data_IF_997228123705
#
_entry.id   IF_997228123705
#
_cell.length_a   1.000
_cell.length_b   1.000
_cell.length_c   1.000
_cell.angle_alpha   90.00
_cell.angle_beta   90.00
_cell.angle_gamma   90.00
#
_symmetry.space_group_name_H-M   'P 1'
#
loop_
_entity.id
_entity.type
_entity.pdbx_description
1 polymer ?
#
# COMPACT_ATOMS: atom_id res chain seq x y z
N UNK A 1 -15.89 18.38 -10.16
CA UNK A 1 -14.82 18.81 -10.14
C UNK A 1 -13.59 19.23 -8.84
N UNK A 2 -14.12 19.22 -7.90
CA UNK A 2 -12.85 19.45 -6.88
C UNK A 2 -12.07 18.10 -7.02
N UNK A 3 -12.43 16.85 -6.60
CA UNK A 3 -11.22 15.98 -7.20
C UNK A 3 -10.91 16.30 -8.57
N UNK A 4 -10.87 16.97 -9.30
CA UNK A 4 -10.26 16.58 -10.12
C UNK A 4 -9.02 17.63 -10.41
N UNK A 5 -9.02 19.06 -9.42
CA UNK A 5 -8.35 19.97 -9.21
C UNK A 5 -7.17 19.23 -8.06
N UNK A 6 -7.71 18.15 -7.18
CA UNK A 6 -6.99 17.39 -6.12
C UNK A 6 -5.97 16.23 -6.86
N UNK A 7 -6.50 15.88 -8.09
CA UNK A 7 -5.46 15.16 -8.80
C UNK A 7 -4.68 16.39 -9.83
N UNK A 8 -5.35 16.94 -10.40
CA UNK A 8 -4.28 18.18 -10.67
C UNK A 8 -3.25 18.57 -9.83
N UNK A 9 -3.27 18.95 -8.92
CA UNK A 9 -2.36 19.60 -7.61
C UNK A 9 -1.16 18.72 -8.03
N UNK A 10 -1.27 17.49 -8.56
CA UNK A 10 -0.05 16.19 -8.07
C UNK A 10 -0.88 15.55 -6.09
N UNK A 11 -2.21 15.78 -6.27
CA UNK A 11 -2.39 15.28 -4.93
C UNK A 11 -1.76 15.90 -3.66
N UNK A 12 -1.33 17.19 -3.74
CA UNK A 12 -0.42 17.44 -2.95
C UNK A 12 -1.06 18.45 -1.81
N UNK A 13 -2.00 19.22 -3.21
CA UNK A 13 -2.96 20.45 -2.18
C UNK A 13 -4.24 19.69 -1.30
N UNK A 14 -4.43 20.41 -0.27
CA UNK A 14 -5.42 19.84 0.83
C UNK A 14 -6.52 20.17 0.53
N UNK A 15 -6.61 21.32 -0.04
CA UNK A 15 -8.33 22.62 -0.15
C UNK A 15 -9.03 21.68 -1.23
N UNK A 16 -9.04 21.37 -2.33
CA UNK A 16 -9.85 20.48 -2.75
C UNK A 16 -10.56 19.67 -2.74
N UNK A 17 -9.84 18.56 -1.88
CA UNK A 17 -10.19 17.36 -0.94
C UNK A 17 -11.52 17.82 0.17
N UNK A 18 -10.60 18.43 0.41
CA UNK A 18 -11.72 19.12 2.14
C UNK A 18 -13.09 20.11 1.48
N UNK A 19 -12.81 20.49 0.51
CA UNK A 19 -13.81 21.23 -0.16
C UNK A 19 -14.82 19.86 -0.75
N UNK A 20 -14.69 18.92 -1.62
CA UNK A 20 -15.06 17.64 -1.96
C UNK A 20 -15.52 17.32 -1.19
N UNK A 21 -15.19 17.05 0.30
CA UNK A 21 -16.21 16.38 1.78
C UNK A 21 -17.14 17.45 2.23
N UNK A 22 -17.01 18.20 2.36
CA UNK A 22 -17.91 19.65 2.43
C UNK A 22 -19.07 19.38 1.51
N UNK A 23 -18.85 19.09 0.44
CA UNK A 23 -20.13 19.34 -0.79
C UNK A 23 -21.09 17.41 -0.90
N UNK A 24 -20.16 17.05 -0.87
CA UNK A 24 -20.23 14.89 -0.60
C UNK A 24 -21.73 14.92 -0.04
N UNK A 25 -22.52 14.54 -0.51
CA UNK A 25 -23.68 13.65 0.38
C UNK A 25 -23.06 12.62 0.51
N UNK A 26 -22.41 11.51 0.06
CA UNK A 26 -21.72 10.58 0.46
C UNK A 26 -20.46 10.84 1.05
N UNK A 27 -20.16 11.02 2.35
CA UNK A 27 -18.75 11.55 3.03
C UNK A 27 -17.65 10.61 2.82
N UNK A 28 -18.34 9.09 2.89
CA UNK A 28 -17.28 8.12 2.74
C UNK A 28 -16.46 7.97 1.58
N UNK A 29 -17.28 8.17 0.42
CA UNK A 29 -17.02 8.61 -0.88
C UNK A 29 -15.64 8.83 -1.15
N UNK A 30 -15.28 10.55 -0.35
CA UNK A 30 -14.29 10.79 -0.01
C UNK A 30 -13.18 10.33 0.65
N UNK A 31 -13.21 9.95 1.70
CA UNK A 31 -12.09 9.52 2.75
C UNK A 31 -11.26 8.69 1.80
N UNK A 32 -11.34 7.36 1.06
CA UNK A 32 -10.25 7.27 0.10
C UNK A 32 -9.35 8.23 -0.05
N UNK A 33 -9.37 9.67 -0.79
CA UNK A 33 -8.61 10.55 -1.41
C UNK A 33 -8.06 11.40 -0.14
N UNK A 34 -8.73 11.24 1.31
CA UNK A 34 -8.57 12.19 2.41
C UNK A 34 -6.52 11.19 2.80
N UNK A 35 -7.01 9.57 2.99
CA UNK A 35 -6.01 8.69 3.57
C UNK A 35 -4.77 8.99 2.19
N UNK A 36 -5.29 8.95 0.79
CA UNK A 36 -4.26 9.10 0.08
C UNK A 36 -3.53 10.78 -0.10
N UNK A 37 -4.02 11.57 0.38
CA UNK A 37 -3.54 12.94 0.85
C UNK A 37 -2.99 13.16 1.85
N UNK A 38 -3.38 12.41 3.28
CA UNK A 38 -2.46 12.66 4.51
C UNK A 38 -1.38 11.83 4.32
N UNK A 39 -1.00 10.59 3.64
CA UNK A 39 -0.42 10.04 3.29
C UNK A 39 0.77 10.57 2.31
N UNK A 40 0.57 11.07 1.47
CA UNK A 40 1.25 12.14 0.44
C UNK A 40 2.13 13.37 1.68
N UNK A 41 1.11 14.18 2.33
CA UNK A 41 1.74 14.63 3.29
C UNK A 41 2.40 15.02 4.19
N UNK A 42 2.25 13.41 4.94
CA UNK A 42 2.76 12.68 5.96
C UNK A 42 2.22 13.61 7.33
N UNK A 43 0.56 13.20 6.99
CA UNK A 43 0.41 13.81 8.29
C UNK A 43 -1.05 12.86 9.14
N UNK A 44 0.06 12.42 10.07
CA UNK A 44 -0.25 10.72 10.87
C UNK A 44 -1.74 10.91 11.70
N UNK A 45 -1.86 12.35 11.91
CA UNK A 45 -3.44 12.46 12.52
C UNK A 45 -4.41 12.27 11.70
N UNK A 46 -4.88 13.07 10.47
CA UNK A 46 -4.78 12.92 9.76
C UNK A 46 -5.58 11.58 8.88
N UNK A 47 -4.50 10.60 8.27
CA UNK A 47 -4.35 8.82 8.64
C UNK A 47 -5.41 8.42 9.08
N UNK A 48 -4.71 8.46 10.25
CA UNK A 48 -5.39 8.08 11.33
C UNK A 48 -6.90 7.65 11.52
N UNK A 49 -7.45 9.46 11.57
CA UNK A 49 -8.81 9.91 11.60
C UNK A 49 -9.68 9.12 10.32
N UNK A 50 -9.25 9.87 8.99
CA UNK A 50 -9.92 9.18 7.73
C UNK A 50 -9.95 7.59 8.00
N UNK A 51 -8.54 7.15 7.72
CA UNK A 51 -8.94 5.27 7.82
C UNK A 51 -9.55 4.42 8.39
N UNK A 52 -9.70 5.34 9.59
CA UNK A 52 -11.01 4.80 11.19
C UNK A 52 -11.96 4.78 10.40
N UNK A 53 -12.72 6.03 10.22
CA UNK A 53 -13.92 6.46 9.45
C UNK A 53 -14.60 5.70 8.18
N UNK A 54 -13.35 5.46 7.20
CA UNK A 54 -13.51 4.61 6.42
C UNK A 54 -13.89 3.51 6.59
N UNK A 55 -12.98 2.98 7.39
CA UNK A 55 -13.54 1.38 7.84
C UNK A 55 -14.45 1.12 8.64
N UNK A 56 -14.99 2.19 9.44
CA UNK A 56 -16.69 2.08 10.15
C UNK A 56 -17.35 2.02 8.44
N UNK A 57 -17.60 3.32 8.22
CA UNK A 57 -18.37 3.30 7.28
C UNK A 57 -18.60 2.26 5.74
N UNK A 58 -17.47 1.77 5.36
CA UNK A 58 -17.67 0.68 4.32
C UNK A 58 -16.22 -0.47 5.16
N UNK A 59 -16.55 -1.44 6.13
CA UNK A 59 -15.56 -2.49 6.55
C UNK A 59 -14.94 -3.08 4.76
N UNK A 60 -13.73 -3.31 5.07
CA UNK A 60 -13.16 -4.44 3.82
C UNK A 60 -13.69 -5.49 4.04
N UNK A 61 -13.96 -6.50 2.69
CA UNK A 61 -14.21 -7.92 2.61
C UNK A 61 -13.43 -8.84 3.56
N UNK A 62 -14.01 -9.59 3.97
CA UNK A 62 -12.63 -10.73 5.16
C UNK A 62 -11.61 -11.04 4.11
N UNK A 63 -11.90 -11.54 2.07
CA UNK A 63 -10.39 -11.60 1.49
C UNK A 63 -9.59 -10.58 1.30
N UNK A 64 -10.03 -9.22 1.43
CA UNK A 64 -9.52 -8.25 0.87
C UNK A 64 -8.61 -7.48 2.76
N UNK A 65 -9.63 -7.78 4.16
CA UNK A 65 -8.93 -7.07 4.66
C UNK A 65 -7.72 -8.16 4.82
N UNK A 66 -7.98 -9.48 4.73
CA UNK A 66 -6.62 -10.65 4.98
C UNK A 66 -5.50 -10.28 3.99
N UNK A 67 -5.57 -9.96 2.34
CA UNK A 67 -5.01 -9.94 1.98
C UNK A 67 -4.02 -8.60 2.09
N UNK A 68 -4.49 -7.25 2.45
CA UNK A 68 -3.96 -6.12 3.06
C UNK A 68 -3.25 -6.61 4.34
N UNK A 69 -4.11 -7.59 5.84
CA UNK A 69 -2.95 -7.74 6.89
C UNK A 69 -2.00 -8.60 6.28
N UNK A 70 -1.93 -9.60 5.36
CA UNK A 70 -0.44 -10.76 4.44
C UNK A 70 0.26 -9.37 4.35
N UNK A 71 -0.11 -8.65 3.52
CA UNK A 71 1.04 -7.92 2.67
C UNK A 71 1.25 -6.98 4.18
N UNK A 72 0.93 -6.26 5.05
CA UNK A 72 1.58 -5.83 6.07
C UNK A 72 2.52 -6.77 6.90
N UNK A 73 2.19 -7.98 7.23
CA UNK A 73 3.61 -8.80 7.80
C UNK A 73 3.77 -9.68 6.68
N UNK A 74 4.55 -9.12 5.34
CA UNK A 74 5.37 -9.69 4.63
C UNK A 74 6.35 -8.60 4.83
N UNK A 75 6.49 -7.80 5.53
CA UNK A 75 7.58 -6.42 5.75
C UNK A 75 7.69 -6.67 6.88
N UNK A 76 9.30 -6.28 7.01
CA UNK A 76 10.73 -6.22 8.06
C UNK A 76 9.56 -5.35 9.20
N UNK A 77 10.09 -5.48 10.23
CA UNK A 77 10.01 -4.12 11.25
C UNK A 77 10.62 -2.97 10.91
N UNK A 78 9.55 -1.82 10.79
CA UNK A 78 10.19 -0.66 10.63
C UNK A 78 10.45 -0.59 9.06
N UNK A 79 9.83 -1.04 8.06
CA UNK A 79 10.05 -1.25 7.19
C UNK A 79 9.29 0.02 6.61
N UNK A 80 9.18 0.53 5.30
CA UNK A 80 8.59 1.50 4.38
C UNK A 80 7.99 0.62 3.14
N UNK A 81 6.49 1.32 2.83
CA UNK A 81 6.27 -0.01 2.25
C UNK A 81 5.39 1.42 0.92
N UNK A 82 5.88 1.01 -0.07
CA UNK A 82 5.33 2.02 -1.38
C UNK A 82 4.67 1.25 -2.17
N UNK A 83 2.88 2.32 -2.38
CA UNK A 83 2.29 1.76 -3.02
C UNK A 83 1.61 2.92 -3.95
N UNK A 84 1.16 2.99 -4.88
CA UNK A 84 0.33 4.01 -6.04
C UNK A 84 -1.43 4.02 -6.16
N UNK A 85 -1.50 2.66 -6.11
CA UNK A 85 -3.25 2.71 -6.54
C UNK A 85 -4.06 3.21 -4.82
N UNK A 86 -5.19 3.46 -4.90
CA UNK A 86 -6.12 3.46 -3.62
C UNK A 86 -6.43 2.12 -3.19
N UNK A 87 -6.73 1.45 -4.02
CA UNK A 87 -7.12 -0.09 -3.20
C UNK A 87 -5.84 -0.76 -2.29
N UNK A 88 -4.23 -0.55 -2.58
CA UNK A 88 -3.54 -0.68 -2.23
C UNK A 88 -3.25 -0.01 -0.57
N UNK A 89 -2.77 1.07 -1.41
CA UNK A 89 -2.67 2.45 -0.13
C UNK A 89 -3.29 2.51 0.67
N UNK A 90 -4.67 2.57 0.25
CA UNK A 90 -5.89 2.83 1.47
C UNK A 90 -6.46 1.91 2.27
N UNK A 91 -6.30 0.49 1.77
CA UNK A 91 -6.53 -0.86 2.20
C UNK A 91 -5.33 -1.25 3.18
N UNK A 92 -3.93 -1.03 3.16
CA UNK A 92 -3.36 -1.04 4.06
C UNK A 92 -3.40 0.40 4.99
N UNK A 93 -3.38 1.28 4.71
CA UNK A 93 -4.11 2.38 5.76
C UNK A 93 -4.97 1.87 6.45
N UNK A 94 -5.84 1.62 5.67
CA UNK A 94 -7.42 1.34 6.82
C UNK A 94 -6.92 -0.41 7.92
N UNK A 95 -6.08 -1.51 7.56
CA UNK A 95 -6.03 -2.74 8.32
C UNK A 95 -5.13 -1.65 9.50
N UNK A 96 -3.84 -0.94 9.06
CA UNK A 96 -3.11 -0.18 9.89
C UNK A 96 -3.58 0.42 11.20
N UNK A 97 -4.43 1.26 10.76
CA UNK A 97 -5.09 2.13 11.49
C UNK A 97 -6.13 2.03 12.37
N UNK A 98 -6.99 0.88 11.74
CA UNK A 98 -8.20 0.90 12.19
C UNK A 98 -8.29 -0.65 13.37
N UNK A 99 -6.70 -1.15 13.10
CA UNK A 99 -6.94 -2.64 13.86
C UNK A 99 -5.19 -2.33 14.61
N UNK A 100 -4.55 -1.08 14.21
CA UNK A 100 -3.83 -1.04 15.54
C UNK A 100 -2.67 -1.91 15.21
N UNK A 101 -2.53 -2.69 14.11
CA UNK A 101 -1.63 -3.76 13.16
C UNK A 101 -0.52 -2.81 12.66
N UNK A 102 0.69 -3.76 13.04
CA UNK A 102 2.23 -3.17 12.27
C UNK A 102 2.56 -1.28 11.97
N UNK A 103 1.99 -0.99 13.41
CA UNK A 103 2.17 0.98 13.16
C UNK A 103 3.61 0.92 13.26
N UNK A 104 4.30 0.08 13.02
CA UNK A 104 6.05 0.35 12.50
C UNK A 104 6.02 0.67 11.64
N UNK A 105 5.19 0.19 10.61
CA UNK A 105 5.52 0.51 8.83
C UNK A 105 4.84 1.84 8.60
N UNK A 106 5.55 2.36 7.60
CA UNK A 106 5.48 3.67 7.23
C UNK A 106 5.03 3.57 5.48
N UNK A 107 3.70 3.70 5.46
CA UNK A 107 3.60 3.80 3.97
C UNK A 107 3.30 5.28 3.56
N UNK A 108 4.22 4.86 2.09
CA UNK A 108 4.28 5.54 1.18
C UNK A 108 3.79 6.03 -0.16
N UNK A 109 3.14 7.08 -0.58
CA UNK A 109 2.59 6.96 -2.53
C UNK A 109 4.18 6.86 -3.16
N UNK A 110 3.86 6.23 -4.03
CA UNK A 110 5.31 6.24 -5.16
C UNK A 110 5.19 7.00 -6.21
N UNK A 111 5.80 7.69 -6.33
CA UNK A 111 6.19 8.88 -7.85
C UNK A 111 7.09 8.31 -8.41
N UNK A 112 7.09 8.28 -9.69
CA UNK A 112 8.51 7.76 -11.01
C UNK A 112 9.36 8.55 -10.66
N UNK A 113 10.71 8.09 -10.22
CA UNK A 113 11.84 9.06 -10.26
C UNK A 113 12.37 9.15 -8.60
N UNK A 114 11.57 9.36 -7.69
CA UNK A 114 11.89 9.62 -6.28
C UNK A 114 13.20 8.15 -5.97
N UNK A 115 13.64 9.01 -5.37
CA UNK A 115 14.63 7.57 -4.08
C UNK A 115 13.98 7.04 -3.31
N UNK A 116 14.04 6.08 -3.14
CA UNK A 116 13.46 5.27 -2.26
C UNK A 116 14.94 4.65 -1.10
N UNK A 117 14.28 4.40 0.12
CA UNK A 117 14.74 4.19 1.10
C UNK A 117 15.62 2.32 1.22
N UNK A 118 16.24 2.50 1.85
CA UNK A 118 17.26 1.01 1.37
C UNK A 118 16.52 -0.04 2.29
N UNK A 119 15.39 0.17 3.22
CA UNK A 119 14.33 -0.76 3.71
C UNK A 119 12.96 -1.02 2.78
N UNK A 120 12.98 0.06 1.76
CA UNK A 120 11.59 0.16 1.25
C UNK A 120 10.90 -1.49 0.86
N UNK A 121 9.81 -1.49 0.73
CA UNK A 121 8.72 -2.32 0.04
C UNK A 121 8.28 -2.03 -0.96
N UNK A 122 8.05 -2.17 -2.21
CA UNK A 122 6.89 -1.84 -3.38
C UNK A 122 6.14 -3.27 -3.50
N UNK A 123 4.81 -2.66 -3.55
CA UNK A 123 3.23 -3.20 -3.76
C UNK A 123 3.80 -3.93 -4.79
N UNK A 124 3.19 -5.10 -5.60
CA UNK A 124 2.93 -5.68 -6.43
C UNK A 124 2.02 -4.96 -7.69
N UNK A 125 0.95 -3.84 -7.41
CA UNK A 125 0.20 -3.24 -8.06
C UNK A 125 1.49 -2.22 -9.28
N UNK A 126 2.43 -1.88 -8.07
CA UNK A 126 3.25 -1.02 -8.73
C UNK A 126 3.70 -1.16 -10.45
N UNK A 127 3.46 -2.87 -10.43
CA UNK A 127 3.47 -3.33 -12.08
C UNK A 127 5.37 -3.74 -12.36
N UNK A 128 5.20 -4.27 -13.42
CA UNK A 128 6.67 -5.35 -13.42
C UNK A 128 7.71 -4.22 -14.11
N UNK A 129 7.21 -2.99 -14.74
CA UNK A 129 7.99 -1.72 -15.20
C UNK A 129 8.63 -1.42 -13.96
N UNK A 130 7.97 -0.69 -13.25
CA UNK A 130 8.32 -0.26 -11.90
C UNK A 130 9.74 -1.28 -11.20
N UNK A 131 9.37 -2.29 -11.09
CA UNK A 131 10.28 -3.25 -10.16
C UNK A 131 11.21 -4.14 -11.12
N UNK A 132 11.05 -4.12 -12.55
CA UNK A 132 12.14 -3.97 -13.69
C UNK A 132 13.69 -3.04 -13.23
N UNK A 133 12.90 -1.79 -12.27
CA UNK A 133 14.35 -0.82 -12.42
C UNK A 133 15.06 -1.20 -11.08
N UNK A 134 15.18 -1.91 -10.46
CA UNK A 134 15.64 -2.33 -9.00
C UNK A 134 15.79 -3.75 -9.38
N UNK A 135 16.80 -4.00 -10.02
CA UNK A 135 18.02 -5.79 -10.57
C UNK A 135 17.90 -6.62 -8.84
N UNK A 136 18.10 -6.00 -8.11
CA UNK A 136 18.70 -6.62 -7.09
C UNK A 136 17.06 -6.75 -6.23
N UNK A 137 16.08 -6.39 -6.46
CA UNK A 137 14.31 -6.26 -5.64
C UNK A 137 14.11 -8.04 -5.78
N UNK A 138 13.65 -8.32 -4.81
CA UNK A 138 13.20 -9.88 -4.87
C UNK A 138 11.81 -9.84 -4.14
N UNK A 139 11.05 -10.62 -4.15
CA UNK A 139 9.96 -11.34 -3.57
C UNK A 139 9.49 -12.12 -2.29
N UNK A 140 8.83 -11.45 -1.57
CA UNK A 140 8.76 -11.63 -0.32
C UNK A 140 7.30 -12.53 0.15
N UNK A 141 6.93 -13.10 -0.83
CA UNK A 141 5.45 -12.96 -0.60
C UNK A 141 4.54 -12.14 -1.25
N UNK A 142 3.76 -11.09 -0.65
CA UNK A 142 2.54 -10.36 -1.19
C UNK A 142 3.85 -8.85 -1.53
N UNK A 143 5.15 -8.56 -1.36
CA UNK A 143 5.66 -7.66 -1.43
C UNK A 143 7.08 -8.00 -2.39
N UNK A 144 7.67 -6.66 -2.94
CA UNK A 144 8.80 -6.68 -3.59
C UNK A 144 9.87 -5.93 -2.58
N UNK A 145 10.97 -6.67 -1.97
CA UNK A 145 11.90 -5.73 -1.24
C UNK A 145 12.90 -5.43 -2.05
N UNK A 146 13.44 -4.33 -1.89
CA UNK A 146 15.06 -3.49 -2.27
C UNK A 146 15.83 -3.98 -1.43
N UNK A 147 15.95 -4.42 -0.22
CA UNK A 147 16.83 -4.61 1.04
C UNK A 147 17.69 -5.92 -0.11
N UNK A 148 18.88 -5.65 0.12
CA UNK A 148 19.82 -7.27 -0.32
C UNK A 148 20.15 -7.53 1.08
N UNK A 149 20.03 -7.38 2.08
CA UNK A 149 20.77 -7.55 3.56
C UNK A 149 19.65 -8.69 4.14
N UNK A 150 20.40 -9.71 3.32
CA UNK A 150 19.73 -11.35 3.81
C UNK A 150 19.88 -12.20 2.85
N UNK A 151 20.68 -13.41 3.39
CA UNK A 151 21.19 -14.33 2.56
C UNK A 151 19.31 -14.46 2.35
N UNK A 152 18.98 -14.45 0.91
CA UNK A 152 17.76 -15.19 0.25
C UNK A 152 18.03 -15.78 -0.36
N UNK A 153 19.12 -16.57 -1.07
CA UNK A 153 19.09 -17.67 -1.07
C UNK A 153 18.63 -18.49 -1.21
N UNK A 154 18.84 -19.18 0.19
CA UNK A 154 18.11 -20.46 0.76
C UNK A 154 16.44 -20.39 0.45
N UNK A 155 15.86 -18.99 0.74
CA UNK A 155 14.09 -18.97 0.90
C UNK A 155 13.76 -18.61 -0.32
N UNK A 156 14.49 -17.59 -1.36
CA UNK A 156 13.84 -17.70 -2.55
C UNK A 156 13.72 -19.26 -3.31
N UNK A 157 15.19 -19.89 -2.84
CA UNK A 157 15.26 -21.76 -3.43
C UNK A 157 13.64 -22.40 -3.02
N UNK A 158 13.84 -22.29 -1.71
CA UNK A 158 12.20 -22.92 -0.89
C UNK A 158 11.32 -22.38 -1.64
N UNK A 159 11.05 -21.21 -1.52
CA UNK A 159 9.65 -20.69 -2.28
C UNK A 159 9.55 -21.21 -3.55
N UNK A 160 10.77 -20.51 -4.72
CA UNK A 160 10.52 -20.77 -5.78
C UNK A 160 10.01 -22.32 -5.84
N UNK A 161 10.91 -23.13 -5.39
CA UNK A 161 10.99 -24.73 -5.54
C UNK A 161 9.39 -25.07 -5.08
N UNK A 162 8.78 -24.58 -4.25
CA UNK A 162 7.85 -25.25 -3.07
C UNK A 162 6.24 -24.36 -3.88
N UNK A 163 6.78 -23.70 -4.66
CA UNK A 163 5.45 -22.42 -4.90
C UNK A 163 5.15 -22.47 -6.56
N UNK A 164 6.46 -22.98 -7.28
CA UNK A 164 6.17 -23.65 -8.71
C UNK A 164 5.75 -25.17 -9.04
N UNK A 165 6.01 -25.87 -7.55
CA UNK A 165 5.33 -27.50 -7.32
C UNK A 165 4.05 -27.17 -7.20
N UNK A 166 3.96 -26.61 -6.36
CA UNK A 166 2.15 -26.78 -5.69
C UNK A 166 1.18 -25.80 -7.15
N UNK A 167 2.14 -24.62 -7.63
CA UNK A 167 1.09 -23.62 -8.22
C UNK A 167 0.99 -24.00 -9.93
N UNK A 168 2.07 -25.05 -10.04
CA UNK A 168 1.66 -25.61 -11.81
C UNK A 168 0.79 -26.90 -11.42
N UNK A 169 0.64 -27.39 -10.65
CA UNK A 169 -0.44 -28.69 -10.55
C UNK A 169 -1.52 -27.79 -10.13
N UNK A 170 -1.95 -26.56 -9.83
CA UNK A 170 -3.25 -25.99 -9.62
C UNK A 170 -3.98 -25.45 -11.04
N UNK A 171 -2.87 -25.24 -11.48
CA UNK A 171 -2.96 -24.43 -13.19
C UNK A 171 -3.39 -25.46 -14.11
N UNK A 172 -3.14 -26.57 -14.12
CA UNK A 172 -3.23 -28.29 -14.84
C UNK A 172 -4.44 -28.99 -14.76
N UNK A 173 -5.60 -28.37 -13.59
CA UNK A 173 -6.66 -28.96 -13.27
C UNK A 173 -7.52 -28.28 -13.13
#
# INVERSE_FOLDING_TARGET
>A
YQLIQFFHSGKKNKEPVFKALQLAKDKAAIYPYLIQYSIIANDKTLLAEYAQKLYAASPLTPNVYEYQYNTLMSANTNAVIYARGIGDLVGLAMVQQATNIRKDITLKYYEEGMDLEPNAYLCLSLGREVIAKYPNAYYTGLLVSLNPAGDFTELSNHISNDFKKERLDYAVA
#
